data_IF_156737689459
#
_entry.id   IF_156737689459
#
_cell.length_a   1.000
_cell.length_b   1.000
_cell.length_c   1.000
_cell.angle_alpha   90.00
_cell.angle_beta   90.00
_cell.angle_gamma   90.00
#
_symmetry.space_group_name_H-M   'P 1'
#
loop_
_entity.id
_entity.type
_entity.pdbx_description
1 polymer ?
#
# COMPACT_ATOMS: atom_id res chain seq x y z
N UNK A 1 6.28 21.92 -4.65
CA UNK A 1 5.73 20.49 -5.23
C UNK A 1 6.76 19.54 -4.45
N UNK A 2 6.40 18.57 -3.35
CA UNK A 2 7.12 17.84 -2.87
C UNK A 2 6.90 16.93 -3.29
N UNK A 3 7.91 15.91 -3.44
CA UNK A 3 7.91 14.59 -3.48
C UNK A 3 8.43 13.40 -2.74
N UNK A 4 7.76 12.77 -1.44
CA UNK A 4 8.42 12.25 -0.79
C UNK A 4 8.40 10.98 -0.81
N UNK A 5 9.54 10.25 -1.14
CA UNK A 5 9.62 8.53 -0.94
C UNK A 5 9.63 8.17 -0.01
N UNK A 6 8.61 7.17 0.27
CA UNK A 6 9.41 6.23 1.42
C UNK A 6 9.17 4.65 1.22
N UNK A 7 9.25 3.82 2.83
CA UNK A 7 9.45 2.49 2.45
C UNK A 7 8.38 1.93 2.07
N UNK A 8 7.13 2.40 2.81
CA UNK A 8 5.99 1.29 2.50
C UNK A 8 4.81 2.43 3.22
N UNK A 9 3.73 1.94 3.04
CA UNK A 9 2.08 2.26 3.87
C UNK A 9 1.70 1.25 4.57
N UNK A 10 2.04 1.30 5.46
CA UNK A 10 1.01 -0.32 6.96
C UNK A 10 0.11 0.75 7.11
N UNK A 11 -0.21 1.09 8.47
CA UNK A 11 -1.25 2.47 8.66
C UNK A 11 -1.46 3.24 7.92
N UNK A 12 -0.13 4.56 7.52
CA UNK A 12 -0.60 6.01 6.95
C UNK A 12 -0.44 6.55 8.29
N UNK A 13 -1.02 6.61 9.21
CA UNK A 13 -1.19 7.27 10.28
C UNK A 13 0.13 8.77 10.38
N UNK A 14 1.31 8.45 10.57
CA UNK A 14 2.76 9.19 10.62
C UNK A 14 2.76 10.21 9.17
N UNK A 15 2.45 9.30 8.00
CA UNK A 15 2.17 9.56 6.55
C UNK A 15 1.42 10.77 6.33
N UNK A 16 0.52 10.75 6.88
CA UNK A 16 -1.00 11.52 7.05
C UNK A 16 -0.38 12.59 8.07
N UNK A 17 0.28 12.59 8.87
CA UNK A 17 0.49 13.71 9.73
C UNK A 17 1.60 14.31 9.30
N UNK A 18 2.43 13.93 8.72
CA UNK A 18 3.80 14.53 7.85
C UNK A 18 2.77 15.26 6.72
N UNK A 19 1.93 14.81 6.24
CA UNK A 19 2.02 15.53 4.83
C UNK A 19 0.91 16.77 5.41
N UNK A 20 0.02 17.02 6.79
CA UNK A 20 -0.73 17.60 7.10
C UNK A 20 0.02 18.99 7.63
N UNK A 21 1.10 18.60 8.30
CA UNK A 21 2.25 19.64 9.24
C UNK A 21 2.95 20.20 7.51
N UNK A 22 3.21 19.53 6.55
CA UNK A 22 3.76 20.01 5.37
C UNK A 22 3.08 21.41 4.69
N UNK A 23 1.46 20.88 4.60
CA UNK A 23 1.05 21.72 3.68
C UNK A 23 0.28 23.17 4.84
N UNK A 24 0.02 22.66 6.17
CA UNK A 24 0.45 23.98 7.16
C UNK A 24 1.90 24.85 7.12
N UNK A 25 2.68 24.06 6.39
CA UNK A 25 3.78 24.65 6.22
C UNK A 25 4.30 25.13 4.95
N UNK A 26 2.97 25.66 4.07
CA UNK A 26 2.89 25.86 2.82
C UNK A 26 3.45 25.55 1.95
N UNK A 27 3.58 23.58 1.34
CA UNK A 27 3.24 22.97 0.19
C UNK A 27 2.12 23.40 -0.15
N UNK A 28 2.58 23.36 -1.24
CA UNK A 28 0.99 23.67 -2.54
C UNK A 28 0.91 21.85 -2.74
N UNK A 29 1.75 21.13 -2.98
CA UNK A 29 1.44 19.89 -3.35
C UNK A 29 2.56 18.94 -2.30
N UNK A 30 2.09 17.65 -2.02
CA UNK A 30 2.74 16.54 -1.87
C UNK A 30 2.48 15.36 -2.47
N UNK A 31 3.69 14.84 -3.20
CA UNK A 31 3.38 13.77 -3.46
C UNK A 31 3.71 12.54 -3.25
N UNK A 32 3.17 11.20 -3.17
CA UNK A 32 4.05 10.21 -2.14
C UNK A 32 4.50 8.91 -2.89
N UNK A 33 5.37 8.51 -3.02
CA UNK A 33 6.07 7.23 -3.78
C UNK A 33 6.49 6.08 -2.74
N UNK A 34 5.69 5.27 -2.42
CA UNK A 34 6.34 4.27 -1.52
C UNK A 34 7.18 3.30 -2.40
N UNK A 35 8.19 3.01 -1.67
CA UNK A 35 8.92 2.31 -2.37
C UNK A 35 8.65 0.49 -2.37
N UNK A 36 7.96 0.23 -1.90
CA UNK A 36 7.05 -1.31 -1.98
C UNK A 36 5.85 -0.89 -2.58
N UNK A 37 5.36 -2.28 -3.40
CA UNK A 37 3.51 -2.38 -3.40
C UNK A 37 3.04 -2.31 -2.24
N UNK A 38 1.73 -2.22 -2.80
CA UNK A 38 0.39 -1.81 -1.67
C UNK A 38 0.81 -3.06 -0.35
N UNK A 39 0.80 -3.14 0.80
CA UNK A 39 0.78 -4.38 1.69
C UNK A 39 -0.70 -5.21 1.55
N UNK A 40 -1.36 -6.22 1.06
CA UNK A 40 -2.53 -6.49 1.01
C UNK A 40 -2.69 -7.78 1.75
N UNK A 41 -1.96 -8.08 2.30
CA UNK A 41 -1.71 -9.42 3.03
C UNK A 41 -1.16 -9.26 3.86
N UNK A 42 -1.08 -9.69 5.46
CA UNK A 42 -0.38 -10.01 6.85
C UNK A 42 0.61 -10.64 6.50
N UNK A 43 1.78 -10.31 6.62
CA UNK A 43 3.22 -11.48 7.17
C UNK A 43 2.57 -12.77 7.47
N UNK A 44 2.92 -13.76 7.25
CA UNK A 44 2.75 -15.26 7.86
C UNK A 44 3.96 -15.65 9.06
N UNK A 45 5.18 -14.76 8.76
CA UNK A 45 6.38 -15.05 9.14
C UNK A 45 6.43 -14.11 10.28
N UNK A 46 6.31 -12.60 9.65
CA UNK A 46 6.97 -11.34 10.88
C UNK A 46 5.45 -10.90 11.46
N UNK A 47 5.41 -10.05 12.64
CA UNK A 47 4.70 -9.32 12.79
C UNK A 47 5.25 -7.66 12.65
N UNK A 48 4.44 -7.32 12.20
CA UNK A 48 5.24 -5.55 11.68
C UNK A 48 4.59 -4.83 12.54
N UNK A 49 3.43 -5.11 12.91
CA UNK A 49 2.48 -4.47 14.22
C UNK A 49 2.32 -5.06 15.91
N UNK A 50 1.62 -3.58 16.31
CA UNK A 50 1.74 -4.32 17.62
C UNK A 50 0.46 -5.07 17.70
N UNK A 51 -0.21 -5.29 16.84
CA UNK A 51 -1.37 -6.20 16.57
C UNK A 51 -1.04 -7.75 15.03
N UNK A 52 -1.80 -8.55 15.23
CA UNK A 52 -1.54 -9.16 14.43
C UNK A 52 -3.27 -9.01 13.08
N UNK A 53 -3.72 -7.78 13.26
CA UNK A 53 -4.93 -7.81 12.88
C UNK A 53 -4.38 -7.24 11.09
N UNK A 54 -5.14 -7.91 10.32
CA UNK A 54 -4.67 -7.07 8.80
C UNK A 54 -5.52 -5.58 8.53
N UNK A 55 -6.73 -5.42 9.64
CA UNK A 55 -6.95 -4.36 9.39
C UNK A 55 -6.13 -3.04 9.87
N UNK A 56 -4.76 -3.80 10.66
CA UNK A 56 -3.64 -2.54 10.70
C UNK A 56 -3.30 -2.08 9.18
N UNK A 57 -3.40 -2.78 8.35
CA UNK A 57 -3.00 -2.65 6.76
C UNK A 57 -4.39 -1.32 6.17
N UNK A 58 -3.68 -0.22 5.57
CA UNK A 58 -4.77 0.69 5.31
C UNK A 58 -5.40 0.22 4.10
N UNK A 59 -4.70 -0.83 3.25
CA UNK A 59 -5.18 -1.42 2.06
C UNK A 59 -6.85 -2.17 2.56
N UNK A 60 -5.99 -2.70 3.37
CA UNK A 60 -7.36 -3.87 3.64
C UNK A 60 -8.80 -3.27 4.52
N UNK A 61 -8.33 -2.25 5.18
CA UNK A 61 -9.61 -1.49 5.71
C UNK A 61 -9.98 -0.69 4.54
N UNK A 62 -9.67 0.07 3.52
CA UNK A 62 -10.45 0.52 2.57
C UNK A 62 -10.95 -0.68 1.64
N UNK A 63 -10.37 -2.12 1.45
CA UNK A 63 -11.29 -3.11 1.10
C UNK A 63 -12.04 -3.75 1.91
N UNK A 64 -12.26 -3.83 3.37
CA UNK A 64 -13.47 -4.00 3.99
C UNK A 64 -14.12 -2.65 4.05
N UNK A 65 -14.08 -1.46 4.00
CA UNK A 65 -14.85 -0.45 3.67
C UNK A 65 -15.86 -0.38 2.32
N UNK A 66 -15.06 -1.18 1.26
CA UNK A 66 -16.14 -1.58 -0.20
C UNK A 66 -16.89 -2.80 -0.19
N UNK A 67 -15.69 -3.55 0.46
CA UNK A 67 -16.31 -5.23 -0.12
C UNK A 67 -17.07 -6.18 1.27
N UNK A 68 -17.30 -5.23 2.44
CA UNK A 68 -17.37 -5.89 3.60
C UNK A 68 -16.10 -6.72 4.42
N UNK A 69 -16.73 -7.31 5.33
CA UNK A 69 -15.68 -8.18 6.31
C UNK A 69 -15.03 -9.36 5.41
N UNK A 70 -15.88 -10.28 4.71
CA UNK A 70 -15.77 -11.12 4.26
C UNK A 70 -15.62 -11.67 2.69
N UNK A 71 -14.43 -11.13 2.51
CA UNK A 71 -13.57 -11.29 0.92
C UNK A 71 -12.96 -12.10 0.24
N UNK A 72 -13.48 -12.29 -0.79
CA UNK A 72 -12.95 -13.74 -1.20
C UNK A 72 -11.41 -13.57 -1.72
N UNK A 73 -9.98 -14.62 -1.71
CA UNK A 73 -9.38 -14.49 -2.52
C UNK A 73 -9.15 -13.79 -3.98
N UNK A 74 -9.92 -14.08 -4.31
CA UNK A 74 -9.70 -14.19 -6.07
C UNK A 74 -9.61 -12.29 -6.14
N UNK A 75 -11.18 -11.76 -5.37
CA UNK A 75 -10.86 -9.95 -5.08
C UNK A 75 -10.22 -9.65 -4.27
N UNK A 76 -9.26 -10.13 -3.26
CA UNK A 76 -8.38 -10.20 -2.58
C UNK A 76 -6.78 -10.00 -4.07
N UNK A 77 -6.84 -10.79 -4.95
CA UNK A 77 -5.67 -10.74 -5.95
C UNK A 77 -5.92 -9.70 -6.68
N UNK A 78 -7.39 -9.12 -7.28
CA UNK A 78 -7.45 -8.26 -7.81
C UNK A 78 -7.40 -7.44 -7.51
N UNK A 79 -6.86 -6.79 -5.87
CA UNK A 79 -6.93 -5.67 -5.72
C UNK A 79 -5.08 -5.59 -5.27
N UNK A 80 -4.22 -6.60 -5.48
CA UNK A 80 -3.09 -6.89 -5.69
C UNK A 80 -2.25 -6.73 -6.81
N UNK A 81 -3.28 -6.76 -8.33
CA UNK A 81 -2.95 -6.31 -9.40
C UNK A 81 -3.41 -4.85 -9.52
N UNK A 82 -1.49 -4.47 -9.63
CA UNK A 82 -1.43 -2.88 -10.34
C UNK A 82 -2.61 -2.76 -11.42
N UNK A 83 -2.99 -3.37 -12.47
CA UNK A 83 -3.49 -3.20 -13.61
C UNK A 83 -5.27 -3.55 -13.74
N UNK A 84 -5.55 -3.97 -12.34
CA UNK A 84 -6.79 -3.73 -12.16
C UNK A 84 -7.46 -3.03 -11.47
N UNK A 85 -9.01 -2.47 -11.95
CA UNK A 85 -9.95 -1.53 -11.63
C UNK A 85 -9.38 -1.03 -10.06
N UNK A 86 -9.67 -2.29 -9.45
CA UNK A 86 -9.74 -2.31 -7.73
C UNK A 86 -8.76 -1.88 -7.35
N UNK A 87 -7.50 -1.82 -7.55
CA UNK A 87 -5.97 -1.71 -7.12
C UNK A 87 -6.31 -0.01 -7.41
N UNK A 88 -6.60 0.30 -8.66
CA UNK A 88 -6.75 1.98 -8.99
C UNK A 88 -7.56 2.58 -8.12
N UNK A 89 -8.68 2.60 -7.77
CA UNK A 89 -9.74 2.90 -6.63
C UNK A 89 -9.31 2.73 -5.32
N UNK A 90 -8.43 1.32 -4.84
CA UNK A 90 -8.64 1.32 -3.56
C UNK A 90 -6.75 2.63 -3.72
N UNK A 91 -6.14 2.59 -4.13
CA UNK A 91 -4.81 3.27 -4.12
C UNK A 91 -5.14 5.29 -3.86
N UNK A 92 -6.13 5.57 -5.10
CA UNK A 92 -7.32 7.08 -5.44
C UNK A 92 -7.87 6.84 -3.63
N UNK A 93 -8.37 5.63 -2.83
CA UNK A 93 -9.18 6.19 -2.06
C UNK A 93 -8.06 6.01 -0.37
N UNK A 94 -6.94 5.66 -1.00
CA UNK A 94 -5.49 5.90 0.19
C UNK A 94 -4.96 7.20 0.01
N UNK A 95 -5.15 8.06 -1.12
CA UNK A 95 -4.70 9.23 -1.88
C UNK A 95 -5.56 10.13 -0.93
N UNK A 96 -6.95 9.77 -0.87
CA UNK A 96 -7.51 11.03 0.11
C UNK A 96 -7.91 10.98 1.46
N UNK A 97 -7.65 9.33 2.06
CA UNK A 97 -7.92 9.48 2.79
C UNK A 97 -6.58 9.90 3.72
N UNK A 98 -5.34 10.06 3.41
CA UNK A 98 -4.41 10.82 3.24
C UNK A 98 -3.54 11.65 4.00
N UNK A 99 -4.58 12.65 2.42
CA UNK A 99 -4.75 14.05 2.53
C UNK A 99 -3.43 13.76 1.59
N UNK A 100 -2.91 12.98 0.11
CA UNK A 100 -1.86 13.52 -0.98
C UNK A 100 -2.66 14.14 -2.14
N UNK A 101 -1.77 14.77 -2.37
CA UNK A 101 -2.00 15.32 -4.13
C UNK A 101 -1.73 14.36 -5.33
N UNK A 102 -0.88 13.10 -4.84
CA UNK A 102 -1.01 11.96 -5.81
C UNK A 102 -0.19 10.91 -4.91
N UNK A 103 -0.67 9.77 -5.17
CA UNK A 103 0.02 9.12 -4.49
C UNK A 103 0.48 7.66 -5.87
N UNK A 104 1.88 7.11 -5.74
CA UNK A 104 1.69 5.87 -6.52
C UNK A 104 2.92 4.50 -5.72
N UNK A 105 2.15 3.59 -5.82
CA UNK A 105 3.07 2.64 -5.41
C UNK A 105 4.30 2.27 -6.04
N UNK A 106 5.85 1.07 -6.03
CA UNK A 106 6.00 0.79 -6.57
C UNK A 106 5.64 -0.42 -7.05
N UNK A 107 5.93 -0.96 -8.29
CA UNK A 107 5.47 -2.40 -9.09
C UNK A 107 6.03 -3.37 -8.55
N UNK A 108 5.33 -4.55 -8.47
CA UNK A 108 6.00 -5.80 -7.82
C UNK A 108 6.97 -6.36 -8.75
N UNK A 109 6.65 -6.31 -10.13
CA UNK A 109 7.34 -6.82 -11.78
C UNK A 109 8.75 -5.72 -11.70
N UNK A 110 8.67 -4.53 -11.58
CA UNK A 110 9.86 -3.76 -10.74
C UNK A 110 10.61 -4.04 -9.44
N UNK A 111 9.94 -4.45 -8.36
CA UNK A 111 10.75 -4.50 -7.50
C UNK A 111 11.63 -6.24 -7.72
N UNK A 112 10.86 -7.22 -8.00
CA UNK A 112 11.53 -8.31 -8.53
C UNK A 112 12.95 -8.01 -9.34
N UNK A 113 12.58 -7.57 -10.11
CA UNK A 113 13.41 -7.21 -11.36
C UNK A 113 14.21 -6.46 -10.70
N UNK A 114 14.18 -5.66 -9.88
CA UNK A 114 15.46 -5.04 -9.28
C UNK A 114 16.40 -5.52 -8.32
N UNK A 115 15.98 -6.67 -7.54
CA UNK A 115 16.43 -7.67 -6.72
C UNK A 115 17.67 -8.44 -7.23
N UNK A 116 17.51 -8.67 -9.00
CA UNK A 116 17.61 -9.32 -9.91
C UNK A 116 17.77 -10.96 -9.36
N UNK A 117 17.06 -11.41 -8.39
CA UNK A 117 16.51 -12.80 -8.18
C UNK A 117 15.72 -13.29 -8.89
N UNK A 118 15.24 -14.50 -9.33
CA UNK A 118 13.99 -15.13 -10.03
C UNK A 118 12.63 -14.96 -8.31
N UNK A 119 11.54 -14.95 -8.98
CA UNK A 119 10.51 -14.30 -8.30
C UNK A 119 9.51 -15.70 -7.23
N UNK A 120 10.30 -17.09 -7.94
CA UNK A 120 10.07 -17.85 -7.19
C UNK A 120 10.76 -18.29 -6.07
N UNK A 121 12.32 -17.55 -5.75
CA UNK A 121 13.11 -17.22 -4.49
C UNK A 121 13.19 -16.46 -3.80
N UNK A 122 11.87 -15.48 -3.94
CA UNK A 122 11.43 -14.28 -2.63
C UNK A 122 10.18 -14.55 -2.59
N UNK A 123 9.90 -14.19 -1.23
CA UNK A 123 8.41 -14.45 -0.47
C UNK A 123 7.79 -13.22 -0.84
N UNK A 124 6.71 -12.95 -2.08
CA UNK A 124 6.18 -11.78 -2.22
C UNK A 124 4.45 -11.89 -1.27
N UNK A 125 4.63 -12.89 -0.34
CA UNK A 125 3.36 -12.96 0.04
C UNK A 125 2.25 -11.48 0.71
N UNK A 126 3.10 -10.63 1.23
CA UNK A 126 2.69 -9.58 1.84
C UNK A 126 1.80 -8.70 0.78
N UNK A 127 1.96 -8.64 -0.22
CA UNK A 127 2.00 -8.12 -1.56
C UNK A 127 1.06 -8.57 -2.47
N UNK A 128 1.11 -10.34 -2.97
CA UNK A 128 0.34 -11.03 -3.74
C UNK A 128 -0.36 -12.22 -3.47
N UNK A 129 -0.02 -12.77 -2.17
CA UNK A 129 0.06 -13.65 -1.63
C UNK A 129 0.66 -15.05 -1.84
N UNK A 130 1.97 -15.04 -2.56
CA UNK A 130 2.26 -15.65 -3.33
C UNK A 130 4.17 -16.03 -2.20
N UNK A 131 4.05 -17.44 -2.21
CA UNK A 131 5.94 -17.59 -1.42
C UNK A 131 6.86 -18.09 -2.13
#
# INVERSE_FOLDING_TARGET
SLLLIDDSIVRGTQLRETTEYLFESGAKEVHIRPACPPLVYGCKYLNFSRSNSELDLITRRIIRDREGDDVSAEVLADYANPDSKNYQEMVEEIRKRLNFTTLKFHRLDDLVKSIGLPKECLCTYCWDGQE
#
